data_IF_379222565928
#
_entry.id   IF_379222565928
#
_cell.length_a   1.000
_cell.length_b   1.000
_cell.length_c   1.000
_cell.angle_alpha   90.00
_cell.angle_beta   90.00
_cell.angle_gamma   90.00
#
_symmetry.space_group_name_H-M   'P 1'
#
loop_
_entity.id
_entity.type
_entity.pdbx_description
1 polymer ?
#
# COMPACT_ATOMS: atom_id res chain seq x y z
N UNK A 1 27.15 27.33 26.76
CA UNK A 1 27.23 26.33 25.75
C UNK A 1 27.63 25.28 26.92
N UNK A 2 26.21 24.25 26.76
CA UNK A 2 26.03 23.25 25.86
C UNK A 2 24.91 22.84 25.63
N UNK A 3 24.00 23.68 24.82
CA UNK A 3 22.54 22.70 24.21
C UNK A 3 23.11 22.28 22.94
N UNK A 4 22.65 20.30 23.09
CA UNK A 4 23.10 19.99 21.96
C UNK A 4 23.33 18.51 21.73
N UNK A 5 22.38 17.54 22.79
CA UNK A 5 22.68 16.65 22.47
C UNK A 5 21.45 15.61 22.98
N UNK A 6 19.93 16.56 23.17
CA UNK A 6 18.81 15.54 23.47
C UNK A 6 17.96 15.12 22.03
N UNK A 7 18.26 15.92 20.55
CA UNK A 7 17.52 15.71 19.77
C UNK A 7 17.84 14.73 18.81
N UNK A 8 18.54 14.32 19.07
CA UNK A 8 19.19 12.87 18.28
C UNK A 8 19.24 11.83 18.91
N UNK A 9 18.65 11.70 20.32
CA UNK A 9 18.66 10.42 21.30
C UNK A 9 16.82 10.29 20.67
N UNK A 10 16.26 11.36 20.92
CA UNK A 10 15.04 10.67 20.64
C UNK A 10 14.58 10.26 19.53
N UNK A 11 14.91 10.67 18.31
CA UNK A 11 14.94 10.11 16.87
C UNK A 11 15.28 8.88 16.79
N UNK A 12 16.44 8.27 17.06
CA UNK A 12 17.21 6.92 17.34
C UNK A 12 16.04 6.12 18.50
N UNK A 13 15.36 6.58 19.61
CA UNK A 13 14.49 5.53 20.10
C UNK A 13 13.37 4.95 19.28
N UNK A 14 13.08 6.07 18.75
CA UNK A 14 11.84 5.96 17.76
C UNK A 14 12.27 4.80 16.55
N UNK A 15 12.96 5.10 16.06
CA UNK A 15 13.53 3.59 14.86
C UNK A 15 13.94 2.79 15.55
N UNK A 16 14.41 2.26 16.95
CA UNK A 16 14.88 1.57 17.60
C UNK A 16 13.77 0.54 18.43
N UNK A 17 12.35 1.16 18.35
CA UNK A 17 11.05 0.73 18.91
C UNK A 17 10.33 -0.24 17.86
N UNK A 18 10.45 0.81 16.30
CA UNK A 18 9.99 0.32 15.02
C UNK A 18 11.00 -1.20 15.05
N UNK A 19 12.19 -1.36 14.90
CA UNK A 19 12.93 -1.85 14.76
C UNK A 19 12.80 -3.36 15.89
N UNK A 20 12.49 -2.55 17.08
CA UNK A 20 12.17 -4.00 17.83
C UNK A 20 11.68 -4.87 17.75
N UNK A 21 10.07 -4.29 17.64
CA UNK A 21 9.03 -5.38 17.46
C UNK A 21 9.21 -6.09 16.38
N UNK A 22 10.05 -5.89 15.52
CA UNK A 22 10.08 -6.82 14.39
C UNK A 22 11.12 -7.80 13.84
N UNK A 23 12.27 -7.81 14.85
CA UNK A 23 13.28 -8.47 14.76
C UNK A 23 13.19 -9.61 15.62
N UNK A 24 11.69 -9.66 16.59
CA UNK A 24 11.24 -10.94 16.91
C UNK A 24 11.03 -12.11 16.62
N UNK A 25 11.01 -11.88 15.03
CA UNK A 25 10.77 -13.20 14.19
C UNK A 25 11.56 -14.62 14.27
N UNK A 26 13.16 -14.63 14.75
CA UNK A 26 14.11 -15.46 14.78
C UNK A 26 14.06 -15.70 15.68
N UNK A 27 13.99 -17.00 15.94
CA UNK A 27 14.54 -18.31 16.78
C UNK A 27 13.41 -18.95 17.21
N UNK A 28 13.30 -20.62 17.13
CA UNK A 28 15.27 -21.62 17.02
C UNK A 28 14.40 -22.87 17.01
N UNK A 29 14.23 -23.60 16.10
CA UNK A 29 14.18 -24.91 15.97
C UNK A 29 14.84 -25.71 16.81
N UNK A 30 14.24 -26.94 18.13
CA UNK A 30 14.25 -27.75 18.69
C UNK A 30 13.42 -28.95 18.40
N UNK A 31 13.65 -29.65 17.88
CA UNK A 31 13.35 -31.06 17.20
C UNK A 31 13.10 -32.16 17.58
N UNK A 32 12.19 -33.16 17.61
CA UNK A 32 12.17 -34.53 17.42
C UNK A 32 11.22 -35.03 19.04
N UNK A 33 9.77 -35.84 18.29
CA UNK A 33 10.17 -37.16 18.19
C UNK A 33 8.98 -37.89 17.52
N UNK A 34 9.37 -39.21 16.52
CA UNK A 34 8.32 -40.10 15.88
C UNK A 34 7.40 -40.13 16.37
N UNK A 35 6.62 -40.59 15.56
CA UNK A 35 6.07 -41.74 14.83
C UNK A 35 4.48 -41.60 14.60
N UNK A 36 4.67 -42.60 13.64
CA UNK A 36 3.05 -43.59 12.92
C UNK A 36 1.74 -42.83 12.15
N UNK A 37 2.11 -43.70 11.24
CA UNK A 37 0.42 -43.81 10.67
C UNK A 37 -0.16 -43.32 9.58
N UNK A 38 -0.52 -43.21 8.28
CA UNK A 38 -1.40 -43.24 7.10
C UNK A 38 -2.62 -44.03 8.12
N UNK A 39 -3.76 -43.62 7.05
CA UNK A 39 -4.21 -44.22 5.75
C UNK A 39 -5.20 -44.09 5.14
N UNK A 40 -5.71 -44.83 4.17
CA UNK A 40 -6.75 -44.57 3.26
C UNK A 40 -7.02 -43.46 2.33
N UNK A 41 -6.80 -44.36 0.96
CA UNK A 41 -7.86 -44.12 -0.77
C UNK A 41 -9.13 -44.50 0.21
N UNK A 42 -9.82 -43.61 -0.89
CA UNK A 42 -11.29 -44.37 -1.56
C UNK A 42 -11.25 -43.67 -2.32
N UNK A 43 -11.28 -44.99 -3.73
CA UNK A 43 -11.84 -44.17 -5.64
C UNK A 43 -13.57 -44.16 -5.24
N UNK A 44 -13.91 -44.09 -6.43
CA UNK A 44 -15.05 -44.26 -7.46
C UNK A 44 -15.82 -43.23 -7.43
N UNK A 45 -16.54 -42.99 -9.23
CA UNK A 45 -16.60 -43.34 -9.96
C UNK A 45 -17.29 -42.13 -11.17
N UNK A 46 -16.92 -41.78 -12.23
CA UNK A 46 -17.37 -41.80 -13.49
C UNK A 46 -19.27 -41.59 -13.89
N UNK A 47 -19.04 -40.13 -14.86
CA UNK A 47 -20.17 -40.09 -15.71
C UNK A 47 -20.04 -39.15 -16.41
N UNK A 48 -19.62 -38.42 -17.55
CA UNK A 48 -19.41 -39.05 -18.60
C UNK A 48 -20.69 -38.53 -19.65
N UNK A 49 -20.90 -37.62 -20.64
CA UNK A 49 -21.28 -38.10 -21.81
C UNK A 49 -20.97 -36.31 -22.88
N UNK A 50 -20.51 -36.71 -23.84
CA UNK A 50 -20.63 -35.99 -24.90
C UNK A 50 -21.60 -36.64 -26.26
N UNK A 51 -22.01 -35.56 -26.72
CA UNK A 51 -22.01 -35.92 -28.10
C UNK A 51 -21.97 -35.67 -29.57
N UNK A 52 -21.64 -35.91 -30.72
CA UNK A 52 -21.28 -35.59 -31.71
C UNK A 52 -22.00 -35.07 -32.24
N UNK A 53 -21.09 -34.09 -33.88
CA UNK A 53 -21.36 -33.37 -34.65
C UNK A 53 -22.74 -34.33 -35.92
N UNK A 54 -23.05 -33.52 -36.77
CA UNK A 54 -23.72 -33.72 -38.44
C UNK A 54 -23.63 -32.35 -38.83
N UNK A 55 -22.65 -32.84 -40.26
CA UNK A 55 -22.11 -32.02 -41.26
C UNK A 55 -23.74 -31.92 -42.53
N UNK A 56 -23.89 -31.05 -42.57
CA UNK A 56 -24.20 -30.98 -44.49
C UNK A 56 -23.90 -29.45 -44.80
N UNK A 57 -23.56 -29.60 -45.98
CA UNK A 57 -23.18 -28.28 -46.95
C UNK A 57 -23.85 -27.52 -47.58
N UNK A 58 -23.32 -26.76 -48.09
CA UNK A 58 -24.33 -25.85 -48.65
C UNK A 58 -23.61 -24.20 -49.54
N UNK A 59 -22.46 -24.02 -50.02
CA UNK A 59 -22.51 -22.70 -51.01
C UNK A 59 -22.00 -21.43 -50.20
N UNK A 60 -20.75 -21.07 -50.79
CA UNK A 60 -20.65 -19.52 -51.55
C UNK A 60 -19.34 -19.01 -51.06
N UNK A 61 -18.38 -18.75 -51.47
CA UNK A 61 -17.45 -17.60 -51.27
C UNK A 61 -17.14 -16.39 -51.64
N UNK A 62 -17.17 -14.97 -50.56
CA UNK A 62 -17.51 -13.52 -51.27
C UNK A 62 -16.48 -13.06 -50.58
N UNK A 63 -15.40 -12.60 -50.38
CA UNK A 63 -14.24 -11.79 -49.68
C UNK A 63 -14.91 -10.63 -49.69
N UNK A 64 -15.70 -10.15 -48.09
CA UNK A 64 -15.59 -8.74 -47.59
C UNK A 64 -15.36 -8.64 -46.18
N UNK A 65 -14.32 -8.68 -45.57
CA UNK A 65 -13.82 -8.15 -43.96
C UNK A 65 -14.52 -7.37 -43.90
N UNK A 66 -15.60 -7.20 -43.14
CA UNK A 66 -16.11 -5.64 -42.13
C UNK A 66 -14.60 -5.39 -41.24
N UNK A 67 -14.10 -4.31 -41.73
CA UNK A 67 -13.41 -3.51 -40.90
C UNK A 67 -13.93 -2.89 -40.05
N UNK A 68 -14.02 -4.00 -38.50
CA UNK A 68 -13.66 -3.62 -37.43
C UNK A 68 -13.22 -2.33 -36.83
N UNK A 69 -13.56 -0.91 -36.79
CA UNK A 69 -12.90 -0.11 -36.61
C UNK A 69 -12.46 -0.09 -34.91
N UNK A 70 -11.47 -0.45 -34.48
CA UNK A 70 -11.37 -0.32 -32.80
C UNK A 70 -10.58 0.87 -33.04
N UNK A 71 -11.34 1.35 -31.75
CA UNK A 71 -10.71 2.63 -31.52
C UNK A 71 -9.48 2.60 -30.62
N UNK A 72 -8.64 2.40 -31.01
CA UNK A 72 -6.96 2.21 -30.59
C UNK A 72 -6.72 3.31 -30.07
N UNK A 73 -6.36 3.70 -29.48
CA UNK A 73 -5.29 5.04 -28.61
C UNK A 73 -3.92 4.70 -29.62
N UNK A 74 -3.98 5.80 -29.84
CA UNK A 74 -2.58 6.44 -30.89
C UNK A 74 -1.15 6.64 -29.83
N UNK A 75 -0.69 5.58 -30.00
CA UNK A 75 1.02 6.41 -29.68
C UNK A 75 1.42 6.68 -30.44
N UNK A 76 1.81 8.52 -29.82
CA UNK A 76 2.77 9.50 -30.03
C UNK A 76 3.96 8.72 -29.99
N UNK A 77 5.39 9.14 -30.84
CA UNK A 77 6.54 8.90 -30.34
C UNK A 77 7.20 9.86 -29.15
N UNK A 78 6.08 9.68 -28.10
CA UNK A 78 6.44 10.35 -26.77
C UNK A 78 5.94 9.41 -25.47
N UNK A 79 5.35 8.31 -26.10
CA UNK A 79 4.84 7.14 -24.93
C UNK A 79 6.08 6.39 -24.88
N UNK A 80 6.63 6.50 -23.72
CA UNK A 80 7.96 5.44 -22.98
C UNK A 80 6.84 4.42 -22.31
N UNK A 81 7.13 3.20 -22.36
CA UNK A 81 6.58 2.64 -21.70
C UNK A 81 7.68 2.36 -20.11
N UNK A 82 7.45 2.19 -19.20
CA UNK A 82 8.39 2.19 -18.01
C UNK A 82 7.69 1.17 -17.06
N UNK A 83 8.93 -0.01 -17.19
CA UNK A 83 8.56 -1.10 -16.14
C UNK A 83 8.57 -0.27 -14.54
N UNK A 84 7.70 -1.59 -14.05
CA UNK A 84 7.70 -0.65 -12.74
C UNK A 84 6.42 -1.37 -12.35
N UNK A 85 5.67 -0.90 -10.80
CA UNK A 85 4.79 -0.84 -10.25
C UNK A 85 3.96 0.41 -10.36
N UNK A 86 2.46 0.05 -10.85
CA UNK A 86 1.68 0.92 -10.58
C UNK A 86 0.81 0.67 -9.67
N UNK A 87 -0.13 1.67 -8.87
CA UNK A 87 -1.42 1.44 -8.49
C UNK A 87 -2.26 2.10 -8.16
N UNK A 88 -3.48 1.94 -8.10
CA UNK A 88 -4.87 2.96 -7.99
C UNK A 88 -4.67 4.26 -7.73
N UNK A 89 -5.49 5.45 -8.22
CA UNK A 89 -5.52 6.43 -7.42
C UNK A 89 -6.18 6.33 -5.93
N UNK A 90 -5.81 7.07 -4.93
CA UNK A 90 -6.56 6.77 -3.65
C UNK A 90 -6.65 5.42 -3.03
N UNK A 91 -5.69 4.99 -3.35
CA UNK A 91 -5.52 3.65 -3.01
C UNK A 91 -5.42 3.44 -1.49
N UNK A 92 -6.44 2.83 -1.35
CA UNK A 92 -7.24 1.96 0.41
C UNK A 92 -6.41 0.57 0.18
N UNK A 93 -6.02 -0.08 1.82
CA UNK A 93 -6.12 -1.43 1.96
C UNK A 93 -7.86 -2.59 1.49
N UNK A 94 -9.10 -1.70 1.52
CA UNK A 94 -10.08 -2.15 1.09
C UNK A 94 -10.60 -2.09 -0.56
N UNK A 95 -9.23 -1.52 -0.89
CA UNK A 95 -9.55 -1.14 -2.62
C UNK A 95 -8.26 -1.26 -3.25
N UNK A 96 -7.62 -2.31 -3.53
CA UNK A 96 -6.07 -2.28 -3.53
C UNK A 96 -6.37 -2.84 -5.13
N UNK A 97 -5.48 -1.48 -6.11
CA UNK A 97 -5.32 -2.38 -7.94
C UNK A 97 -4.12 -2.27 -8.05
N UNK A 98 -3.32 -2.87 -8.66
CA UNK A 98 -2.37 -3.22 -8.62
C UNK A 98 -1.63 -3.14 -9.99
N UNK A 99 -1.00 -2.22 -10.48
CA UNK A 99 -0.80 -3.54 -12.24
C UNK A 99 0.99 -3.15 -12.44
N UNK A 100 1.05 -4.62 -12.47
CA UNK A 100 3.16 -4.69 -12.26
C UNK A 100 3.50 -4.63 -14.00
N UNK A 101 4.09 -4.08 -14.58
CA UNK A 101 4.73 -4.12 -16.18
C UNK A 101 6.05 -4.17 -15.52
N UNK A 102 6.83 -5.40 -16.57
CA UNK A 102 8.23 -6.36 -16.94
C UNK A 102 7.90 -6.08 -18.34
N UNK A 103 9.58 -6.18 -18.63
CA UNK A 103 10.16 -5.63 -19.33
C UNK A 103 10.82 -7.47 -20.02
N UNK A 104 10.02 -8.30 -20.89
CA UNK A 104 10.60 -9.43 -21.52
C UNK A 104 11.66 -9.43 -22.36
N UNK A 105 11.90 -8.37 -23.01
CA UNK A 105 12.92 -7.91 -24.10
C UNK A 105 12.68 -7.56 -25.26
N UNK A 106 13.17 -6.53 -25.95
CA UNK A 106 13.45 -6.12 -26.84
C UNK A 106 12.00 -4.91 -27.42
N UNK A 107 10.88 -5.51 -27.66
CA UNK A 107 9.80 -4.54 -27.84
C UNK A 107 8.78 -5.22 -26.97
N UNK A 108 9.24 -5.91 -26.00
CA UNK A 108 8.13 -7.07 -25.43
C UNK A 108 7.79 -6.82 -24.22
N UNK A 109 6.95 -6.76 -23.52
CA UNK A 109 6.88 -6.38 -22.03
C UNK A 109 5.48 -7.03 -21.54
N UNK A 110 5.43 -7.48 -20.05
CA UNK A 110 4.51 -8.33 -19.98
C UNK A 110 3.84 -7.15 -18.71
N UNK A 111 1.96 -7.56 -18.80
CA UNK A 111 1.30 -7.03 -17.67
C UNK A 111 0.88 -8.30 -16.96
N UNK A 112 0.98 -7.96 -15.40
CA UNK A 112 0.15 -8.29 -14.30
C UNK A 112 -1.30 -7.47 -13.69
N UNK A 113 -1.79 -7.63 -13.79
CA UNK A 113 -3.34 -6.26 -12.98
C UNK A 113 -3.96 -7.28 -12.33
N UNK A 114 -3.80 -6.84 -11.02
CA UNK A 114 -4.98 -7.60 -9.94
C UNK A 114 -5.76 -6.21 -9.35
N UNK A 115 -7.23 -6.27 -9.53
CA UNK A 115 -7.80 -5.44 -8.63
C UNK A 115 -8.69 -6.20 -7.76
N UNK A 116 -8.60 -6.05 -6.19
CA UNK A 116 -9.18 -6.43 -4.94
C UNK A 116 -10.48 -5.31 -4.54
N UNK A 117 -11.34 -5.93 -4.23
CA UNK A 117 -12.41 -5.24 -3.51
C UNK A 117 -13.39 -5.32 -2.44
N UNK A 118 -12.55 -5.08 -1.40
CA UNK A 118 -12.79 -5.82 -0.32
C UNK A 118 -11.90 -6.75 0.17
N UNK A 119 -12.17 -7.94 1.08
CA UNK A 119 -11.77 -9.09 1.45
C UNK A 119 -12.23 -10.08 0.22
N UNK A 120 -11.48 -9.81 -1.16
CA UNK A 120 -11.84 -10.89 -1.73
C UNK A 120 -13.00 -11.25 -2.62
N UNK A 121 -14.05 -10.79 -2.36
CA UNK A 121 -15.21 -10.94 -2.64
C UNK A 121 -15.58 -10.05 -4.71
N UNK A 122 -14.48 -9.58 -4.54
CA UNK A 122 -14.64 -9.35 -6.03
C UNK A 122 -12.95 -8.89 -6.30
N UNK A 123 -12.95 -10.05 -7.16
CA UNK A 123 -11.29 -9.97 -7.81
C UNK A 123 -11.37 -9.34 -9.64
N UNK A 124 -10.35 -8.81 -10.01
CA UNK A 124 -10.27 -8.96 -11.31
C UNK A 124 -9.21 -8.64 -11.64
N UNK A 125 -8.66 -9.65 -12.49
CA UNK A 125 -7.26 -9.89 -13.32
C UNK A 125 -7.05 -9.51 -14.56
N UNK A 126 -5.79 -8.92 -14.98
CA UNK A 126 -4.86 -9.26 -16.85
C UNK A 126 -3.77 -9.32 -16.44
N UNK A 127 -3.60 -10.95 -16.96
CA UNK A 127 -2.17 -11.39 -17.07
C UNK A 127 -2.01 -11.78 -18.16
N UNK A 128 -1.31 -10.64 -19.44
CA UNK A 128 -0.48 -11.57 -20.46
C UNK A 128 0.57 -10.41 -21.42
N UNK A 129 0.97 -11.14 -21.93
CA UNK A 129 2.39 -10.01 -22.57
C UNK A 129 1.39 -9.29 -23.94
N UNK A 130 2.40 -7.80 -23.93
CA UNK A 130 2.00 -7.01 -24.95
C UNK A 130 3.14 -6.44 -25.33
N UNK A 131 2.72 -5.71 -26.74
CA UNK A 131 3.98 -5.48 -27.51
C UNK A 131 3.52 -4.20 -28.18
N UNK A 132 4.91 -3.23 -28.41
CA UNK A 132 4.47 -2.23 -29.30
C UNK A 132 4.43 -2.92 -31.31
N UNK A 133 3.12 -2.56 -31.71
CA UNK A 133 2.85 -2.73 -33.11
C UNK A 133 3.05 -1.62 -34.11
N UNK A 134 3.60 -0.72 -34.20
CA UNK A 134 3.96 0.36 -35.07
C UNK A 134 3.32 1.44 -33.69
N UNK A 135 2.31 2.06 -34.07
CA UNK A 135 1.56 3.03 -32.73
C UNK A 135 0.58 2.74 -32.05
N UNK A 136 1.23 1.12 -31.65
CA UNK A 136 -0.54 0.90 -30.74
C UNK A 136 -0.04 -0.21 -29.87
N UNK A 137 -0.01 -0.72 -28.83
CA UNK A 137 0.52 -1.17 -27.60
C UNK A 137 -0.99 -2.66 -27.93
N UNK A 138 -0.25 -4.00 -28.07
CA UNK A 138 -1.06 -4.91 -28.46
C UNK A 138 -1.13 -5.66 -28.03
N UNK A 139 -1.52 -6.64 -27.11
CA UNK A 139 -1.84 -8.02 -26.59
C UNK A 139 -1.64 -9.00 -27.01
N UNK A 140 -0.69 -10.22 -27.06
CA UNK A 140 -0.18 -11.30 -27.76
C UNK A 140 -1.48 -12.31 -27.75
N UNK A 141 -2.48 -12.72 -26.50
CA UNK A 141 -3.13 -13.29 -26.37
C UNK A 141 -5.04 -12.85 -26.57
N UNK A 142 -4.90 -13.52 -27.88
CA UNK A 142 -6.63 -13.20 -28.00
C UNK A 142 -7.64 -12.73 -27.16
N UNK A 143 -7.22 -13.25 -25.83
CA UNK A 143 -8.11 -12.79 -25.05
C UNK A 143 -8.30 -11.10 -24.51
N UNK A 144 -7.36 -10.69 -24.63
CA UNK A 144 -7.32 -9.58 -24.34
C UNK A 144 -7.16 -8.43 -25.54
N UNK A 145 -7.55 -8.65 -27.25
CA UNK A 145 -7.82 -8.18 -28.23
C UNK A 145 -8.31 -7.05 -28.10
N UNK A 146 -9.06 -6.43 -27.35
CA UNK A 146 -9.88 -5.23 -27.63
C UNK A 146 -9.79 -4.67 -26.10
N UNK A 147 -8.72 -5.00 -25.19
CA UNK A 147 -7.96 -3.93 -24.36
C UNK A 147 -7.04 -2.98 -24.88
N UNK A 148 -6.62 -1.96 -24.88
CA UNK A 148 -6.44 -0.62 -25.10
C UNK A 148 -5.49 0.07 -24.10
N UNK A 149 -3.68 -0.38 -23.80
CA UNK A 149 -3.48 0.52 -23.02
C UNK A 149 -2.49 1.76 -23.55
N UNK A 150 -2.60 2.68 -22.97
CA UNK A 150 -1.77 3.50 -22.65
C UNK A 150 -0.94 3.98 -21.82
N UNK A 151 0.16 5.29 -22.32
CA UNK A 151 0.96 5.25 -20.79
C UNK A 151 1.24 6.64 -21.23
N UNK A 152 1.89 7.44 -19.86
CA UNK A 152 2.23 8.28 -19.79
C UNK A 152 3.33 8.47 -18.79
N UNK A 153 4.64 9.68 -18.19
CA UNK A 153 5.68 9.74 -17.80
C UNK A 153 5.26 8.89 -16.57
N UNK A 154 4.11 9.25 -15.80
CA UNK A 154 3.67 8.58 -14.48
C UNK A 154 2.42 8.15 -14.25
N UNK A 155 1.66 7.97 -15.76
CA UNK A 155 0.64 6.28 -15.38
C UNK A 155 0.47 5.77 -16.69
N UNK A 156 -0.34 4.30 -16.18
CA UNK A 156 -1.37 3.76 -17.03
C UNK A 156 -2.24 3.51 -16.91
N UNK A 157 -2.91 3.67 -18.32
CA UNK A 157 -4.50 3.66 -18.42
C UNK A 157 -4.38 2.35 -19.26
N UNK A 158 -5.82 1.26 -19.09
CA UNK A 158 -6.00 0.50 -19.12
C UNK A 158 -7.97 0.73 -19.38
N UNK A 159 -8.07 0.25 -20.45
CA UNK A 159 -9.61 0.76 -21.22
C UNK A 159 -9.69 -0.69 -22.28
N UNK A 160 -11.25 -0.95 -22.18
CA UNK A 160 -12.01 -1.76 -22.90
C UNK A 160 -13.16 -1.65 -23.14
N UNK A 161 -13.90 -1.92 -24.11
CA UNK A 161 -15.44 -1.44 -24.27
C UNK A 161 -16.57 -2.40 -22.60
N UNK A 162 -17.42 -1.69 -22.40
CA UNK A 162 -18.27 -2.16 -21.18
C UNK A 162 -18.76 -3.37 -21.26
N UNK A 163 -19.11 -4.18 -22.38
CA UNK A 163 -19.32 -5.62 -22.56
C UNK A 163 -18.44 -6.45 -22.62
N UNK A 164 -17.01 -6.18 -22.36
CA UNK A 164 -16.03 -6.88 -21.51
C UNK A 164 -15.69 -6.70 -20.16
N UNK A 165 -15.31 -7.95 -19.67
CA UNK A 165 -15.45 -7.86 -18.03
C UNK A 165 -13.97 -8.96 -17.51
N UNK A 166 -13.29 -8.11 -17.25
CA UNK A 166 -12.20 -9.13 -16.20
C UNK A 166 -12.25 -8.71 -15.25
N UNK A 167 -13.37 -8.85 -14.46
CA UNK A 167 -13.29 -8.67 -12.65
C UNK A 167 -14.41 -8.86 -12.20
N UNK A 168 -14.95 -8.68 -11.05
CA UNK A 168 -16.34 -9.07 -10.14
C UNK A 168 -16.38 -7.07 -10.27
N UNK A 169 -17.61 -7.59 -9.70
CA UNK A 169 -18.39 -5.88 -9.58
C UNK A 169 -17.86 -4.76 -8.71
N UNK A 170 -16.88 -3.74 -9.30
CA UNK A 170 -16.00 -2.72 -8.90
C UNK A 170 -14.88 -3.43 -8.86
N UNK A 171 -14.62 -4.56 -9.10
CA UNK A 171 -13.13 -4.90 -9.24
C UNK A 171 -12.48 -5.04 -10.86
N UNK A 172 -12.76 -4.38 -11.94
CA UNK A 172 -12.50 -4.37 -12.95
C UNK A 172 -11.21 -4.00 -12.55
N UNK A 173 -10.42 -4.17 -13.58
CA UNK A 173 -8.86 -3.46 -13.91
C UNK A 173 -8.97 -2.54 -14.63
N UNK A 174 -10.15 -2.47 -15.35
CA UNK A 174 -10.30 -0.72 -16.21
C UNK A 174 -10.04 0.34 -15.29
N UNK A 175 -9.20 0.78 -15.70
CA UNK A 175 -8.68 2.26 -15.19
C UNK A 175 -7.49 2.89 -15.29
N UNK A 176 -7.08 4.23 -14.45
CA UNK A 176 -5.96 4.76 -14.47
C UNK A 176 -5.04 4.27 -13.52
N UNK A 177 -3.94 3.68 -13.52
CA UNK A 177 -3.00 3.83 -12.28
C UNK A 177 -2.16 4.35 -12.53
N UNK A 178 -1.27 4.50 -11.52
CA UNK A 178 -0.31 5.29 -11.30
C UNK A 178 0.95 4.68 -10.68
N UNK A 179 2.08 5.69 -11.26
CA UNK A 179 3.75 4.91 -11.20
C UNK A 179 4.01 5.07 -9.72
N UNK A 180 3.79 3.99 -9.17
CA UNK A 180 4.50 3.90 -7.51
C UNK A 180 5.52 3.84 -7.09
N UNK A 181 6.36 2.72 -8.75
CA UNK A 181 8.06 2.28 -8.35
C UNK A 181 8.45 2.08 -9.80
N UNK A 182 9.14 2.37 -10.02
CA UNK A 182 10.31 1.67 -11.40
C UNK A 182 10.95 0.56 -10.98
N UNK A 183 11.49 0.51 -9.58
CA UNK A 183 12.84 -0.49 -9.35
C UNK A 183 13.69 0.31 -9.67
N UNK A 184 14.70 -0.28 -10.56
CA UNK A 184 16.20 0.32 -10.98
C UNK A 184 15.91 0.75 -12.61
N UNK A 185 14.44 0.84 -12.93
CA UNK A 185 14.32 1.34 -14.49
C UNK A 185 14.11 2.92 -14.03
N UNK A 186 14.79 3.41 -15.32
CA UNK A 186 14.59 4.98 -15.55
C UNK A 186 13.50 5.24 -16.34
N UNK A 187 12.81 6.27 -14.74
CA UNK A 187 11.41 7.19 -14.90
C UNK A 187 11.44 8.52 -14.62
N UNK A 188 11.58 9.09 -15.77
CA UNK A 188 12.35 10.56 -15.43
C UNK A 188 11.04 11.32 -14.91
N UNK A 189 9.83 10.64 -14.73
CA UNK A 189 8.55 11.69 -14.26
C UNK A 189 8.54 11.24 -12.32
N UNK A 190 9.42 9.98 -12.00
CA UNK A 190 10.48 10.07 -10.44
C UNK A 190 11.07 10.47 -10.50
N UNK A 191 12.47 10.53 -11.42
CA UNK A 191 13.17 11.83 -10.85
C UNK A 191 13.24 12.76 -10.51
N UNK A 192 12.47 13.43 -11.46
CA UNK A 192 12.22 14.58 -11.42
C UNK A 192 10.82 14.83 -9.71
N UNK A 193 10.43 13.98 -9.46
CA UNK A 193 9.77 14.44 -8.26
C UNK A 193 10.67 13.96 -7.12
N UNK A 194 11.92 12.44 -7.35
CA UNK A 194 12.76 12.68 -6.37
C UNK A 194 13.51 13.97 -6.37
N UNK A 195 13.94 14.11 -7.09
CA UNK A 195 14.85 15.59 -7.06
C UNK A 195 14.35 16.75 -6.36
N UNK A 196 12.75 17.17 -6.87
CA UNK A 196 12.14 17.93 -6.40
C UNK A 196 11.88 17.75 -4.65
N UNK A 197 11.31 16.64 -4.51
CA UNK A 197 11.36 16.38 -2.78
C UNK A 197 12.72 16.35 -1.88
N UNK A 198 13.25 16.22 -2.54
CA UNK A 198 15.03 15.69 -1.71
C UNK A 198 15.24 14.28 -1.32
N UNK A 199 14.51 13.88 -1.90
CA UNK A 199 14.71 12.53 -1.54
C UNK A 199 16.34 11.53 -1.96
N UNK A 200 17.26 11.14 -1.21
CA UNK A 200 18.29 10.69 -1.29
C UNK A 200 18.85 9.74 -2.09
N UNK A 201 19.83 9.85 -2.47
CA UNK A 201 20.19 8.43 -3.33
C UNK A 201 19.47 6.70 -2.80
N UNK A 202 20.36 6.71 -1.38
CA UNK A 202 19.50 5.38 -1.00
C UNK A 202 18.64 4.75 -0.90
N UNK A 203 17.74 6.08 -1.06
CA UNK A 203 16.44 5.80 -1.02
C UNK A 203 15.30 5.73 -2.40
N UNK A 204 16.33 5.63 -3.59
CA UNK A 204 15.98 5.61 -4.58
C UNK A 204 16.32 4.35 -5.03
N UNK A 205 15.34 3.95 -6.49
CA UNK A 205 15.44 2.58 -7.03
C UNK A 205 15.13 2.01 -6.63
N UNK A 206 13.37 1.53 -6.23
CA UNK A 206 12.76 0.78 -5.55
C UNK A 206 12.63 0.37 -4.01
N UNK A 207 13.01 1.82 -3.21
CA UNK A 207 12.79 1.80 -2.21
C UNK A 207 12.19 3.47 -1.55
N UNK A 208 10.99 3.91 -2.53
CA UNK A 208 10.10 5.08 -2.39
C UNK A 208 8.91 4.22 -2.74
N UNK A 209 8.12 4.41 -2.23
CA UNK A 209 6.98 3.99 -2.79
C UNK A 209 5.53 6.11 -2.76
N UNK A 210 5.57 5.91 -4.46
CA UNK A 210 4.91 6.92 -4.54
C UNK A 210 2.78 6.43 -4.73
N UNK A 211 2.20 6.85 -3.25
CA UNK A 211 1.16 6.78 -3.63
C UNK A 211 0.25 8.29 -3.98
N UNK A 212 -0.53 8.32 -5.06
CA UNK A 212 -1.46 9.42 -5.43
C UNK A 212 -2.51 9.80 -5.34
N UNK A 213 -3.07 10.91 -5.35
CA UNK A 213 -4.37 10.97 -4.59
C UNK A 213 -5.23 12.11 -5.63
N UNK A 214 -5.79 11.98 -6.88
CA UNK A 214 -6.37 13.08 -7.59
C UNK A 214 -6.81 14.31 -6.41
N UNK A 215 -6.79 15.38 -6.98
CA UNK A 215 -7.47 16.26 -6.41
C UNK A 215 -8.20 17.12 -6.71
N UNK A 216 -8.14 17.32 -8.53
CA UNK A 216 -8.71 17.55 -9.49
C UNK A 216 -8.03 17.42 -11.05
N UNK A 217 -8.42 17.64 -11.79
CA UNK A 217 -8.23 17.80 -13.54
C UNK A 217 -6.62 17.77 -13.72
N UNK A 218 -6.37 19.06 -12.96
CA UNK A 218 -4.90 19.86 -12.95
C UNK A 218 -4.08 19.34 -11.89
N UNK A 219 -4.27 18.85 -10.55
CA UNK A 219 -3.51 18.57 -9.71
C UNK A 219 -3.74 17.34 -9.20
N UNK A 220 -2.63 16.50 -8.86
CA UNK A 220 -2.73 15.34 -7.50
C UNK A 220 -1.48 15.57 -6.46
N UNK A 221 -1.92 15.43 -5.36
CA UNK A 221 -0.90 14.80 -4.18
C UNK A 221 -0.66 13.48 -4.20
N UNK A 222 0.37 13.67 -4.19
CA UNK A 222 1.70 12.82 -4.28
C UNK A 222 2.26 12.38 -2.68
N UNK A 223 1.89 11.09 -2.11
CA UNK A 223 2.62 11.05 -0.74
C UNK A 223 3.99 9.63 -1.36
N UNK A 224 5.11 10.40 -0.71
CA UNK A 224 6.65 9.74 -1.18
C UNK A 224 6.72 8.96 0.28
N UNK A 225 7.01 7.47 0.66
CA UNK A 225 7.23 6.88 1.79
C UNK A 225 8.38 5.96 1.12
N UNK A 226 9.46 6.27 1.70
CA UNK A 226 11.21 6.08 1.62
C UNK A 226 10.89 4.96 2.51
N UNK A 227 11.28 4.17 2.53
CA UNK A 227 11.65 2.41 3.28
C UNK A 227 13.36 2.74 3.54
N UNK A 228 13.50 2.19 4.90
CA UNK A 228 15.02 2.41 5.16
C UNK A 228 15.59 1.39 4.53
N UNK A 229 17.07 1.62 3.66
CA UNK A 229 17.45 0.01 3.02
C UNK A 229 18.44 -0.23 4.24
N UNK A 230 18.46 -0.32 5.04
CA UNK A 230 18.80 -1.82 6.60
C UNK A 230 17.45 -2.46 7.00
N UNK A 231 16.25 -2.14 6.80
CA UNK A 231 15.15 -2.58 7.25
C UNK A 231 14.14 -2.35 6.11
N UNK A 232 13.24 -2.74 5.59
CA UNK A 232 12.53 -2.16 4.10
C UNK A 232 11.38 -1.95 5.16
N UNK A 233 10.87 -2.66 6.30
CA UNK A 233 9.63 -2.46 7.11
C UNK A 233 9.53 -1.17 8.06
N UNK A 234 10.74 -0.37 7.65
CA UNK A 234 10.68 1.00 8.79
C UNK A 234 11.18 2.28 8.08
N UNK A 235 9.73 2.84 7.62
CA UNK A 235 9.78 4.12 7.22
C UNK A 235 10.87 4.69 7.20
N UNK A 236 11.87 5.58 6.69
CA UNK A 236 13.09 6.61 6.97
C UNK A 236 12.95 7.70 6.85
N UNK A 237 11.42 8.35 5.66
CA UNK A 237 11.34 9.81 5.66
C UNK A 237 9.97 9.56 4.57
N UNK A 238 8.62 10.26 5.09
CA UNK A 238 7.75 10.86 4.15
C UNK A 238 7.78 12.29 3.43
N UNK A 239 7.69 12.41 2.61
CA UNK A 239 7.23 13.61 1.85
C UNK A 239 6.42 13.79 1.01
N UNK A 240 5.26 14.73 1.05
CA UNK A 240 3.90 15.60 0.00
C UNK A 240 4.40 16.32 -0.34
N UNK A 241 4.03 16.37 -2.09
CA UNK A 241 4.25 16.83 -2.62
C UNK A 241 2.91 16.91 -3.80
N UNK A 242 2.44 18.49 -4.01
CA UNK A 242 1.86 18.84 -5.13
C UNK A 242 2.35 18.37 -6.22
N UNK A 243 1.82 17.50 -7.57
CA UNK A 243 2.04 17.72 -8.98
C UNK A 243 0.65 18.29 -9.73
N UNK A 244 1.00 19.83 -10.55
CA UNK A 244 0.39 20.08 -11.35
C UNK A 244 0.85 19.58 -12.74
N UNK A 245 -0.27 19.35 -13.14
CA UNK A 245 -0.07 18.68 -14.30
C UNK A 245 -0.14 19.55 -15.39
N UNK A 246 -1.08 20.63 -15.29
CA UNK A 246 -0.72 21.88 -16.34
C UNK A 246 0.63 22.86 -16.71
N UNK A 247 1.12 22.69 -15.71
CA UNK A 247 2.33 23.17 -15.10
C UNK A 247 3.68 22.59 -15.64
N UNK A 248 3.56 20.85 -15.58
CA UNK A 248 4.48 19.99 -15.48
C UNK A 248 5.59 20.17 -14.32
N UNK A 249 4.90 20.85 -13.44
CA UNK A 249 5.82 21.10 -11.67
C UNK A 249 5.07 20.50 -10.71
N UNK A 250 6.37 19.88 -9.66
CA UNK A 250 6.00 19.29 -8.67
C UNK A 250 6.33 20.40 -7.30
N UNK A 251 5.32 20.72 -6.49
CA UNK A 251 5.44 21.75 -5.67
C UNK A 251 5.70 20.87 -4.33
N UNK A 252 6.98 20.92 -3.73
CA UNK A 252 7.04 20.33 -1.90
C UNK A 252 6.48 20.86 -1.39
N UNK A 253 5.70 20.20 -0.89
CA UNK A 253 4.30 20.38 0.67
C UNK A 253 5.21 20.77 1.82
N UNK A 254 6.07 19.52 2.21
CA UNK A 254 7.10 19.07 2.89
C UNK A 254 6.97 17.60 3.72
N UNK A 255 7.93 17.62 4.58
CA UNK A 255 8.47 16.31 5.20
C UNK A 255 7.11 15.96 6.21
N UNK A 256 6.78 14.70 6.39
CA UNK A 256 5.56 14.22 7.57
C UNK A 256 6.51 14.00 8.92
N UNK A 257 6.73 15.12 9.51
CA UNK A 257 7.52 14.73 10.88
C UNK A 257 6.85 15.35 12.26
N UNK A 258 7.06 15.25 13.25
CA UNK A 258 6.25 15.85 14.04
C UNK A 258 6.14 17.27 14.29
N UNK A 259 7.28 17.51 14.29
CA UNK A 259 7.75 18.69 14.87
C UNK A 259 7.43 20.40 13.54
N UNK A 260 6.99 19.47 12.03
CA UNK A 260 6.23 20.34 11.01
C UNK A 260 5.32 20.11 10.29
N UNK A 261 4.26 18.93 11.33
CA UNK A 261 2.83 18.93 10.78
C UNK A 261 1.99 19.42 10.69
N UNK A 262 1.79 20.69 11.63
CA UNK A 262 1.11 21.57 11.47
C UNK A 262 1.47 22.26 10.36
N UNK A 263 2.63 23.33 9.70
CA UNK A 263 3.17 23.47 8.74
C UNK A 263 2.39 22.92 7.68
N UNK A 264 2.15 21.58 7.66
CA UNK A 264 2.42 20.83 6.48
C UNK A 264 1.11 20.49 6.32
N UNK A 265 -0.35 20.37 7.10
CA UNK A 265 -1.92 20.71 7.62
C UNK A 265 -2.16 22.00 6.90
N UNK A 266 -1.25 23.33 7.29
CA UNK A 266 -1.66 24.77 6.74
C UNK A 266 -1.51 24.63 5.10
N UNK A 267 -0.66 24.14 4.55
CA UNK A 267 -0.23 24.21 3.32
C UNK A 267 -0.96 23.48 3.00
N UNK A 268 -1.37 22.15 3.13
CA UNK A 268 -2.40 21.26 2.27
C UNK A 268 -4.12 21.83 2.32
N UNK A 269 -4.21 22.19 3.47
CA UNK A 269 -5.44 23.58 3.59
C UNK A 269 -5.64 24.37 2.91
N UNK A 270 -4.56 25.05 2.23
CA UNK A 270 -4.19 26.10 1.13
C UNK A 270 -4.41 25.60 -0.27
N UNK A 271 -4.37 24.02 -0.62
CA UNK A 271 -4.86 23.85 -1.74
C UNK A 271 -6.39 23.26 -1.55
N UNK A 272 -6.95 23.60 -0.45
CA UNK A 272 -8.13 22.42 -0.42
C UNK A 272 -8.74 21.02 -0.33
N UNK A 273 -7.28 20.29 0.03
CA UNK A 273 -7.20 19.21 0.86
C UNK A 273 -8.14 19.00 1.82
N UNK A 274 -9.26 18.09 1.35
CA UNK A 274 -10.25 17.82 2.75
C UNK A 274 -9.34 16.99 3.83
N UNK A 275 -10.05 17.70 5.54
CA UNK A 275 -9.22 17.25 6.30
C UNK A 275 -8.81 15.86 6.44
N UNK A 276 -10.06 14.82 5.98
CA UNK A 276 -10.15 13.27 5.99
C UNK A 276 -8.78 13.12 5.23
N UNK A 277 -8.72 13.33 4.12
CA UNK A 277 -7.36 13.52 3.00
C UNK A 277 -5.92 13.96 3.98
N UNK A 278 -5.97 14.65 4.25
CA UNK A 278 -4.71 15.77 5.25
C UNK A 278 -4.20 14.18 6.27
N UNK A 279 -5.27 13.79 7.25
CA UNK A 279 -5.38 13.00 7.94
C UNK A 279 -4.99 11.23 7.37
N UNK A 280 -5.11 11.13 6.03
CA UNK A 280 -5.11 9.67 5.41
C UNK A 280 -3.17 10.30 5.06
N UNK A 281 -2.55 11.07 4.44
CA UNK A 281 -1.41 11.40 3.85
C UNK A 281 -0.52 11.78 5.09
N UNK A 282 -1.13 12.55 6.05
CA UNK A 282 -0.06 12.22 7.47
C UNK A 282 0.02 11.69 8.36
N UNK A 283 -0.70 10.81 8.50
CA UNK A 283 -1.41 9.25 9.40
C UNK A 283 -1.47 7.50 8.97
N UNK A 284 -0.75 7.77 7.33
CA UNK A 284 -1.13 6.69 6.61
C UNK A 284 -0.85 5.82 7.33
N UNK A 285 -0.19 4.65 7.75
CA UNK A 285 -0.26 3.54 8.58
C UNK A 285 -1.51 3.54 9.75
N UNK A 286 -1.81 4.66 10.33
CA UNK A 286 -2.83 4.16 11.10
C UNK A 286 -3.87 4.68 10.58
N UNK A 287 -3.68 5.20 9.25
CA UNK A 287 -5.59 5.36 8.61
C UNK A 287 -5.41 4.00 8.09
N UNK A 288 -4.45 3.55 7.31
CA UNK A 288 -4.11 1.97 6.88
C UNK A 288 -5.11 1.22 7.82
N UNK A 289 -4.36 1.08 8.53
CA UNK A 289 -4.77 -0.06 9.56
C UNK A 289 -6.16 0.18 10.12
N UNK A 290 -6.21 1.44 10.89
CA UNK A 290 -8.11 1.15 10.84
C UNK A 290 -9.07 1.16 9.55
N UNK A 291 -8.84 1.33 8.17
CA UNK A 291 -9.49 0.41 7.50
C UNK A 291 -9.33 -1.03 7.30
N UNK A 292 -8.57 -1.22 7.51
CA UNK A 292 -8.13 -3.19 7.83
C UNK A 292 -8.95 -3.38 8.80
N UNK A 293 -8.88 -2.45 10.13
CA UNK A 293 -9.79 -3.47 10.72
C UNK A 293 -11.32 -3.11 10.85
N UNK A 294 -11.78 -1.92 9.94
CA UNK A 294 -13.19 -1.82 9.74
C UNK A 294 -13.68 -2.94 8.78
N UNK A 295 -12.45 -3.09 7.39
CA UNK A 295 -12.80 -4.55 6.56
C UNK A 295 -12.78 -5.96 7.68
N UNK A 296 -11.89 -6.44 8.41
CA UNK A 296 -11.93 -7.31 9.13
C UNK A 296 -13.43 -7.26 9.46
N UNK A 297 -14.30 -6.66 10.60
CA UNK A 297 -15.32 -6.68 10.69
C UNK A 297 -16.40 -6.79 9.80
N UNK A 298 -16.05 -6.19 8.58
CA UNK A 298 -17.44 -6.16 7.62
C UNK A 298 -16.96 -7.90 7.23
N UNK A 299 -16.11 -8.43 6.77
CA UNK A 299 -15.71 -9.88 6.72
C UNK A 299 -16.59 -11.04 7.42
N UNK A 300 -16.30 -10.46 9.08
CA UNK A 300 -16.62 -11.43 9.89
C UNK A 300 -18.11 -11.50 9.85
N UNK A 301 -19.05 -10.88 9.19
CA UNK A 301 -20.37 -10.39 9.08
C UNK A 301 -21.00 -9.94 10.38
N UNK A 302 -20.05 -8.59 10.67
CA UNK A 302 -20.78 -8.18 11.44
C UNK A 302 -21.46 -7.01 11.60
N UNK A 303 -23.08 -7.66 12.33
CA UNK A 303 -24.05 -6.36 11.46
C UNK A 303 -23.92 -5.12 11.71
N UNK A 304 -23.46 -4.99 12.83
CA UNK A 304 -23.18 -3.38 13.51
C UNK A 304 -22.70 -2.58 11.99
N UNK A 305 -21.36 -3.03 11.66
CA UNK A 305 -20.98 -1.95 10.48
C UNK A 305 -21.84 -1.90 9.48
N UNK A 306 -22.99 -2.32 9.31
CA UNK A 306 -23.97 -2.06 8.23
C UNK A 306 -25.26 -1.24 8.69
N UNK A 307 -25.13 -0.91 10.06
CA UNK A 307 -26.24 -0.51 10.79
C UNK A 307 -26.05 0.80 12.09
N UNK A 308 -24.61 1.15 11.83
CA UNK A 308 -24.41 2.14 12.86
C UNK A 308 -22.68 2.27 13.48
N UNK A 309 -22.29 3.08 13.99
CA UNK A 309 -20.92 3.37 14.38
C UNK A 309 -20.39 2.54 15.40
N UNK A 310 -19.70 1.46 15.42
CA UNK A 310 -19.20 0.38 16.36
C UNK A 310 -18.30 1.04 16.76
N UNK A 311 -17.76 1.59 17.65
CA UNK A 311 -16.55 1.68 18.41
C UNK A 311 -15.45 0.88 18.51
N UNK A 312 -14.64 1.12 18.45
CA UNK A 312 -13.36 0.18 18.24
C UNK A 312 -12.85 -0.25 19.48
N UNK A 313 -12.48 -1.54 19.90
CA UNK A 313 -12.46 -1.98 20.84
C UNK A 313 -10.45 -1.63 21.76
N UNK A 314 -10.30 -1.95 22.82
CA UNK A 314 -8.91 -1.70 22.86
C UNK A 314 -8.05 -2.54 21.95
N UNK A 315 -8.23 -3.82 21.94
CA UNK A 315 -7.05 -4.52 20.85
C UNK A 315 -6.99 -3.90 19.54
N UNK A 316 -8.70 -3.03 18.97
CA UNK A 316 -8.33 -2.70 17.70
C UNK A 316 -7.57 -1.38 17.92
N UNK A 317 -7.76 -0.38 18.70
CA UNK A 317 -7.26 1.06 19.17
C UNK A 317 -5.52 0.57 19.07
N UNK A 318 -5.49 -0.33 19.72
CA UNK A 318 -3.77 -1.06 19.84
C UNK A 318 -3.32 -1.18 18.92
N UNK A 319 -4.00 -1.95 18.43
CA UNK A 319 -3.77 -2.75 16.96
C UNK A 319 -3.41 -1.60 15.74
N UNK A 320 -4.37 -0.33 15.71
CA UNK A 320 -3.88 0.61 14.59
C UNK A 320 -2.50 1.43 15.03
N UNK A 321 -2.26 1.37 16.02
CA UNK A 321 -1.02 2.37 16.56
C UNK A 321 0.46 1.41 16.77
N UNK A 322 0.04 0.67 17.24
CA UNK A 322 1.13 -0.64 17.35
C UNK A 322 1.75 -1.75 16.36
N UNK A 323 0.45 -1.52 15.79
CA UNK A 323 0.66 -2.89 14.75
C UNK A 323 0.25 -4.57 15.07
N UNK A 324 -0.19 -4.69 16.16
CA UNK A 324 -0.15 -5.70 17.11
C UNK A 324 -1.56 -6.44 17.27
N UNK A 325 -1.97 -7.03 16.69
CA UNK A 325 -3.24 -7.84 16.70
C UNK A 325 -3.34 -8.49 17.91
N UNK A 326 -4.76 -8.34 18.61
CA UNK A 326 -5.59 -9.10 19.83
C UNK A 326 -4.47 -9.17 20.95
N UNK A 327 -3.93 -7.71 21.75
CA UNK A 327 -3.13 -7.76 22.25
C UNK A 327 -3.61 -6.18 22.49
N UNK A 328 -3.60 -5.84 23.83
CA UNK A 328 -3.42 -4.16 24.57
C UNK A 328 -2.51 -4.01 25.22
N UNK A 329 -1.40 -4.95 25.60
CA UNK A 329 -0.05 -4.62 25.20
C UNK A 329 1.10 -5.25 24.55
N UNK A 330 2.48 -4.90 24.79
CA UNK A 330 3.90 -5.52 23.96
C UNK A 330 4.41 -4.99 25.53
N UNK A 331 5.46 -5.68 25.21
CA UNK A 331 6.89 -5.42 25.66
C UNK A 331 8.32 -6.29 24.69
N UNK A 332 9.34 -5.25 25.19
CA UNK A 332 10.92 -6.37 24.43
C UNK A 332 11.32 -5.52 25.55
N UNK A 333 12.07 -6.79 26.18
CA UNK A 333 13.40 -6.46 27.21
C UNK A 333 14.83 -6.67 26.43
N UNK A 334 15.20 -6.09 26.72
CA UNK A 334 16.68 -6.07 26.17
C UNK A 334 18.14 -5.72 27.39
N UNK A 335 17.12 -5.90 28.97
CA UNK A 335 18.25 -5.81 30.24
C UNK A 335 19.36 -7.46 29.65
N UNK A 336 20.04 -7.12 30.29
CA UNK A 336 21.20 -8.29 30.43
C UNK A 336 20.88 -9.62 31.84
N UNK A 337 21.62 -10.51 31.90
CA UNK A 337 21.64 -11.24 33.10
C UNK A 337 21.54 -11.00 34.78
N UNK A 338 21.93 -9.15 34.26
CA UNK A 338 21.90 -8.78 35.89
C UNK A 338 20.94 -7.99 35.41
N UNK A 339 20.34 -7.74 34.82
CA UNK A 339 18.33 -7.09 34.82
C UNK A 339 18.67 -5.79 34.59
N UNK A 340 19.90 -5.49 34.16
CA UNK A 340 20.62 -3.81 33.41
C UNK A 340 20.46 -4.08 31.85
N UNK A 341 19.84 -2.51 31.82
CA UNK A 341 19.48 -2.45 30.50
C UNK A 341 17.90 -1.98 30.36
N UNK A 342 17.22 -1.90 29.20
CA UNK A 342 15.67 -1.27 29.09
C UNK A 342 14.85 -2.03 28.69
N UNK A 343 14.03 -2.13 28.80
CA UNK A 343 12.39 -2.51 28.47
C UNK A 343 11.54 -1.60 27.92
N UNK A 344 11.22 -1.35 26.64
CA UNK A 344 10.39 -1.04 25.96
C UNK A 344 9.06 -1.56 26.13
N UNK A 345 7.93 -0.89 26.53
CA UNK A 345 6.78 -0.99 27.22
C UNK A 345 5.94 -0.17 25.96
N UNK A 346 5.11 -0.66 25.64
CA UNK A 346 3.80 -0.29 25.20
C UNK A 346 2.36 -0.89 25.42
N UNK A 347 1.61 -0.20 25.99
CA UNK A 347 0.43 -0.66 26.81
C UNK A 347 -1.11 0.98 26.18
N UNK A 348 -2.19 -0.21 26.87
CA UNK A 348 -3.00 0.47 26.82
C UNK A 348 -3.20 1.12 28.18
N UNK A 349 -3.27 2.52 28.53
CA UNK A 349 -3.40 3.25 29.75
C UNK A 349 -4.29 3.36 30.46
N UNK A 350 -4.79 4.14 29.86
CA UNK A 350 -6.62 4.69 29.78
C UNK A 350 -7.30 4.51 29.08
N UNK A 351 -8.54 3.99 29.10
CA UNK A 351 -10.00 3.88 27.80
C UNK A 351 -11.24 4.50 28.32
N UNK A 352 -11.71 5.26 27.59
CA UNK A 352 -13.24 5.41 27.55
C UNK A 352 -13.96 5.39 26.56
N UNK A 353 -15.53 5.22 26.45
CA UNK A 353 -16.31 5.58 25.14
C UNK A 353 -15.54 5.67 24.22
N UNK A 354 -14.74 6.91 24.09
CA UNK A 354 -14.58 7.98 23.28
C UNK A 354 -13.03 7.83 22.56
N UNK A 355 -12.46 7.29 23.57
CA UNK A 355 -10.67 7.07 23.40
C UNK A 355 -9.87 6.12 23.80
N UNK A 356 -9.02 5.74 23.41
CA UNK A 356 -8.16 4.80 24.06
C UNK A 356 -6.81 5.48 24.37
N UNK A 357 -5.99 5.51 25.49
CA UNK A 357 -4.86 6.21 25.09
C UNK A 357 -4.00 5.11 25.49
N UNK A 358 -2.61 5.35 24.35
CA UNK A 358 -1.66 4.11 24.31
C UNK A 358 -0.62 4.63 24.76
N UNK A 359 0.25 4.18 25.97
CA UNK A 359 1.32 5.04 26.26
C UNK A 359 2.55 3.97 25.84
N UNK A 360 3.29 4.74 25.44
CA UNK A 360 4.76 4.36 25.07
C UNK A 360 5.82 4.62 25.73
N UNK A 361 6.76 3.78 26.24
CA UNK A 361 7.47 4.34 27.12
C UNK A 361 8.71 3.23 27.53
N UNK A 362 9.88 3.50 28.10
CA UNK A 362 11.05 2.68 28.38
C UNK A 362 11.28 2.75 29.88
N UNK A 363 11.52 1.45 30.62
CA UNK A 363 11.73 1.05 31.66
C UNK A 363 13.20 1.44 31.89
N UNK A 364 14.37 2.08 32.16
CA UNK A 364 15.77 2.11 32.26
C UNK A 364 16.03 1.52 33.51
N UNK A 365 17.28 0.27 33.89
CA UNK A 365 17.71 0.28 34.62
C UNK A 365 19.40 0.24 34.47
N UNK A 366 19.91 1.18 35.17
CA UNK A 366 21.52 1.72 35.02
C UNK A 366 21.85 0.54 36.52
N UNK A 367 21.46 0.45 37.29
CA UNK A 367 22.10 -0.37 38.06
C UNK A 367 21.05 -0.78 38.94
N UNK A 368 21.85 -1.93 40.35
CA UNK A 368 20.70 -2.18 41.35
C UNK A 368 20.00 -0.97 41.83
N UNK A 369 20.32 0.31 41.67
CA UNK A 369 19.90 1.27 42.66
C UNK A 369 19.09 2.55 41.86
N UNK A 370 19.51 2.62 40.68
CA UNK A 370 18.49 3.12 39.88
C UNK A 370 17.95 2.70 39.04
N UNK A 371 16.93 2.90 39.03
CA UNK A 371 15.66 2.54 37.47
C UNK A 371 14.90 4.17 37.15
N UNK A 372 14.52 4.25 35.98
CA UNK A 372 13.40 5.31 36.12
C UNK A 372 12.68 4.62 34.58
N UNK A 373 11.59 5.84 34.18
CA UNK A 373 10.85 5.50 33.41
C UNK A 373 11.28 6.61 32.44
N UNK A 374 10.90 6.17 31.38
CA UNK A 374 11.23 7.94 30.23
C UNK A 374 10.22 7.04 29.02
N UNK A 375 9.13 8.11 28.87
CA UNK A 375 8.19 8.13 28.14
C UNK A 375 8.27 8.89 27.02
N UNK A 376 8.02 7.81 25.76
CA UNK A 376 8.08 8.35 24.37
C UNK A 376 7.04 9.21 23.67
N UNK A 377 5.53 8.58 24.04
CA UNK A 377 4.47 9.25 24.01
C UNK A 377 3.19 8.75 24.72
N UNK A 378 2.22 9.61 24.37
CA UNK A 378 1.07 8.83 24.34
C UNK A 378 -0.09 9.36 23.00
N UNK A 379 0.02 8.35 22.85
CA UNK A 379 -1.17 8.10 21.33
C UNK A 379 -2.62 8.32 22.01
N UNK A 380 -3.50 9.12 21.74
CA UNK A 380 -4.88 8.72 21.74
C UNK A 380 -5.71 8.08 20.13
N UNK A 381 -6.48 7.36 20.46
CA UNK A 381 -7.13 6.68 19.31
C UNK A 381 -8.66 7.09 19.64
N UNK A 382 -9.40 7.79 18.71
CA UNK A 382 -10.64 8.03 18.47
C UNK A 382 -11.30 7.03 18.32
N UNK A 383 -11.97 6.17 19.22
CA UNK A 383 -12.66 4.97 18.91
C UNK A 383 -13.55 5.26 17.72
N UNK A 384 -14.06 6.20 17.25
CA UNK A 384 -15.65 6.16 16.04
C UNK A 384 -14.74 6.36 14.80
N UNK A 385 -13.56 7.32 15.00
CA UNK A 385 -13.06 7.39 13.72
C UNK A 385 -11.54 6.87 13.26
N UNK A 386 -10.64 5.82 14.13
CA UNK A 386 -9.65 5.26 13.95
C UNK A 386 -8.44 6.87 14.40
N UNK A 387 -8.91 7.71 14.59
CA UNK A 387 -7.77 8.61 14.22
C UNK A 387 -6.84 9.10 15.74
N UNK A 388 -5.73 9.29 15.31
CA UNK A 388 -4.31 9.12 16.13
C UNK A 388 -4.04 10.45 16.03
N UNK A 389 -3.92 10.92 17.55
CA UNK A 389 -3.17 11.91 18.20
C UNK A 389 -2.35 11.64 18.84
N UNK A 390 -0.93 12.27 18.81
CA UNK A 390 0.03 12.18 19.67
C UNK A 390 -0.35 13.62 20.93
N UNK A 391 0.00 13.23 22.32
CA UNK A 391 -0.32 14.40 22.99
C UNK A 391 0.55 14.58 23.53
N UNK A 392 2.20 14.58 22.96
CA UNK A 392 3.14 15.25 22.84
C UNK A 392 3.73 16.19 21.68
N UNK A 393 3.17 15.64 20.80
CA UNK A 393 3.34 16.18 19.40
C UNK A 393 2.59 16.74 18.31
N UNK A 394 1.36 17.00 18.60
CA UNK A 394 0.23 17.31 18.13
C UNK A 394 -0.73 17.80 19.13
#
# INVERSE_FOLDING_TARGET
>A
MTKGKSTTFKIALFVLLVAGALAGCQNEDKGADKNAASPVQTNDTSAGRTPNSSVETGASLTPGSPELRTSGGNITDQQRIIPGTYIIGYYDPANVGIAEVKKLGGDQYHLNVQVVRGFSHHNGEIDGDFRVDGQRLVFTDELYRNVSLSFTDGALTIDYPEEEGFGGANAEPRGTYFLQNSGTEDAPFLTGLYDQAGVEEVYRNGFTDVFTYPLDDDQNLLLLRSQSSVNHAVTASEHIVIHNHKEDRFILIGEVVPYDLDGVREQLKAYNVDEELVYEVTRKEYADRYKEVLMKRFDQGQPEFLNGAVNLTDEEAFYIVMGIENSTAAENNRRDDQNIGSIFIQEVDHADEQSVTIHIYEEVRNDETDTHTATADWLSVDRQTGRVVSELFD
#
